data_IF_049686834296
#
_entry.id   IF_049686834296
#
_cell.length_a   1.000
_cell.length_b   1.000
_cell.length_c   1.000
_cell.angle_alpha   90.00
_cell.angle_beta   90.00
_cell.angle_gamma   90.00
#
_symmetry.space_group_name_H-M   'P 1'
#
loop_
_entity.id
_entity.type
_entity.pdbx_description
1 polymer ?
#
# COMPACT_ATOMS: atom_id res chain seq x y z
N UNK A 1 44.95 17.82 -7.15
CA UNK A 1 43.62 18.38 -6.86
C UNK A 1 42.52 18.25 -6.80
N UNK A 2 42.05 16.93 -6.11
CA UNK A 2 40.53 16.54 -6.59
C UNK A 2 39.28 17.19 -6.04
N UNK A 3 38.57 17.38 -6.91
CA UNK A 3 38.08 18.29 -6.93
C UNK A 3 36.63 17.09 -6.03
N UNK A 4 36.42 17.76 -4.93
CA UNK A 4 35.34 17.01 -4.00
C UNK A 4 33.87 17.60 -4.44
N UNK A 5 33.20 16.82 -5.89
CA UNK A 5 31.85 16.93 -5.81
C UNK A 5 31.06 16.80 -4.71
N UNK A 6 30.47 18.00 -4.22
CA UNK A 6 29.87 18.11 -2.92
C UNK A 6 28.07 18.39 -3.72
N UNK A 7 27.60 16.80 -3.95
CA UNK A 7 26.45 16.30 -4.59
C UNK A 7 25.70 16.96 -2.89
N UNK A 8 25.21 17.86 -2.56
CA UNK A 8 24.27 18.69 -1.84
C UNK A 8 23.21 17.98 -2.47
N UNK A 9 22.44 16.72 -1.88
CA UNK A 9 20.76 16.34 -2.49
C UNK A 9 19.97 17.73 -2.19
N UNK A 10 19.36 17.51 -3.23
CA UNK A 10 18.15 18.60 -3.34
C UNK A 10 17.36 17.86 -1.70
N UNK A 11 17.35 18.15 -0.73
CA UNK A 11 16.15 18.49 0.44
C UNK A 11 15.15 19.25 -0.06
N UNK A 12 14.00 18.25 -0.78
CA UNK A 12 12.76 19.28 -1.40
C UNK A 12 12.35 19.65 -0.13
N UNK A 13 12.48 21.05 0.15
CA UNK A 13 11.99 21.82 1.26
C UNK A 13 10.26 21.77 1.03
N UNK A 14 9.52 20.42 1.97
CA UNK A 14 8.07 20.27 2.26
C UNK A 14 7.69 21.38 3.51
N UNK A 15 6.83 22.32 3.26
CA UNK A 15 6.11 22.69 4.40
C UNK A 15 5.40 21.52 5.31
N UNK A 16 4.90 22.67 6.59
CA UNK A 16 4.64 21.53 7.22
C UNK A 16 3.18 21.28 7.09
N UNK A 17 2.13 22.09 6.38
CA UNK A 17 1.11 22.00 5.63
C UNK A 17 1.32 20.53 4.52
N UNK A 18 2.08 20.24 3.46
CA UNK A 18 2.38 19.57 2.44
C UNK A 18 2.70 18.08 3.32
N UNK A 19 3.59 18.40 4.23
CA UNK A 19 3.20 17.18 4.81
C UNK A 19 2.57 16.35 5.23
N UNK A 20 1.84 16.90 6.15
CA UNK A 20 0.41 17.03 6.68
C UNK A 20 -0.69 16.56 6.00
N UNK A 21 -0.86 17.15 4.71
CA UNK A 21 -1.80 16.70 3.45
C UNK A 21 -1.37 15.39 2.85
N UNK A 22 -0.02 14.82 2.49
CA UNK A 22 0.24 13.74 1.99
C UNK A 22 0.23 12.61 3.18
N UNK A 23 0.70 12.93 4.51
CA UNK A 23 0.08 12.06 5.16
C UNK A 23 -1.22 11.63 5.62
N UNK A 24 -2.47 12.61 5.40
CA UNK A 24 -3.65 12.58 5.49
C UNK A 24 -4.12 11.37 4.41
N UNK A 25 -3.24 11.89 3.06
CA UNK A 25 -3.78 11.06 1.69
C UNK A 25 -3.63 10.08 1.63
N UNK A 26 -1.78 9.93 2.39
CA UNK A 26 -1.31 8.02 2.39
C UNK A 26 -2.65 7.61 3.63
N UNK A 27 -3.08 7.83 4.88
CA UNK A 27 -3.77 7.61 5.78
C UNK A 27 -5.36 7.31 4.85
N UNK A 28 -5.83 7.89 4.09
CA UNK A 28 -7.30 7.92 3.50
C UNK A 28 -6.94 7.00 2.18
N UNK A 29 -5.79 6.77 1.59
CA UNK A 29 -5.67 5.15 0.62
C UNK A 29 -5.65 4.20 1.42
N UNK A 30 -5.03 3.95 3.01
CA UNK A 30 -4.87 2.70 3.57
C UNK A 30 -6.37 2.68 3.72
N UNK A 31 -6.65 3.43 4.32
CA UNK A 31 -8.26 3.05 4.65
C UNK A 31 -8.96 2.62 3.55
N UNK A 32 -9.13 3.14 2.44
CA UNK A 32 -9.16 2.39 1.51
C UNK A 32 -9.31 1.04 0.86
N UNK A 33 -7.53 0.67 1.17
CA UNK A 33 -6.94 -0.50 0.81
C UNK A 33 -7.52 -1.68 1.75
N UNK A 34 -8.27 -1.06 3.50
CA UNK A 34 -8.22 -1.70 4.33
C UNK A 34 -9.61 -2.70 4.41
N UNK A 35 -10.48 -1.30 3.20
CA UNK A 35 -12.66 -2.33 2.87
C UNK A 35 -12.03 -2.67 1.59
N UNK A 36 -11.23 -2.27 0.77
CA UNK A 36 -10.81 -3.21 -0.80
C UNK A 36 -10.53 -4.87 -0.12
N UNK A 37 -9.75 -4.87 1.08
CA UNK A 37 -9.31 -6.26 1.06
C UNK A 37 -10.26 -6.67 1.62
N UNK A 38 -10.98 -6.39 2.31
CA UNK A 38 -12.36 -7.55 2.62
C UNK A 38 -13.46 -7.55 1.65
N UNK A 39 -13.15 -7.25 0.52
CA UNK A 39 -14.27 -7.16 -0.68
C UNK A 39 -13.63 -8.21 -1.24
N UNK A 40 -12.19 -8.12 -1.69
CA UNK A 40 -11.34 -9.34 -2.21
C UNK A 40 -11.46 -10.69 -1.64
N UNK A 41 -11.50 -10.54 -0.25
CA UNK A 41 -11.22 -11.66 0.61
C UNK A 41 -12.69 -12.56 0.44
N UNK A 42 -13.94 -11.87 0.17
CA UNK A 42 -15.01 -11.46 -0.12
C UNK A 42 -15.57 -12.16 -1.26
N UNK A 43 -14.81 -11.76 -2.23
CA UNK A 43 -14.90 -11.88 -3.92
C UNK A 43 -14.58 -13.67 -3.84
N UNK A 44 -13.49 -13.99 -3.70
CA UNK A 44 -12.38 -14.74 -3.29
C UNK A 44 -13.07 -16.04 -3.12
N UNK A 45 -13.80 -15.94 -1.57
CA UNK A 45 -14.68 -16.55 -0.91
C UNK A 45 -15.83 -17.30 -1.94
N UNK A 46 -16.39 -16.50 -2.83
CA UNK A 46 -17.85 -16.66 -3.73
C UNK A 46 -17.63 -17.36 -4.58
N UNK A 47 -15.85 -17.23 -5.05
CA UNK A 47 -15.56 -17.83 -6.51
C UNK A 47 -14.67 -19.14 -6.00
N UNK A 48 -14.42 -19.78 -4.63
CA UNK A 48 -13.78 -20.85 -4.19
C UNK A 48 -14.11 -21.82 -5.17
N UNK A 49 -15.44 -22.60 -4.84
CA UNK A 49 -15.65 -23.84 -5.98
C UNK A 49 -15.65 -23.67 -7.13
N UNK A 50 -15.44 -22.37 -8.15
CA UNK A 50 -15.59 -22.42 -9.43
C UNK A 50 -14.15 -22.74 -9.57
N UNK A 51 -12.83 -21.79 -9.02
CA UNK A 51 -11.24 -21.60 -9.47
C UNK A 51 -11.37 -23.34 -9.33
N UNK A 52 -11.25 -24.28 -7.70
CA UNK A 52 -11.23 -25.58 -7.41
C UNK A 52 -11.42 -26.42 -8.72
N UNK A 53 -12.50 -26.18 -9.27
CA UNK A 53 -13.73 -27.33 -10.39
C UNK A 53 -12.21 -26.29 -12.02
N UNK A 54 -11.64 -25.33 -11.79
CA UNK A 54 -10.91 -24.80 -12.74
C UNK A 54 -9.61 -25.45 -12.65
N UNK A 55 -9.02 -26.01 -12.19
CA UNK A 55 -7.22 -26.45 -11.73
C UNK A 55 -6.38 -25.26 -11.84
N UNK A 56 -7.43 -23.85 -11.20
CA UNK A 56 -6.44 -22.29 -11.38
C UNK A 56 -6.11 -22.53 -10.04
N UNK A 57 -6.27 -23.36 -8.68
CA UNK A 57 -6.02 -23.23 -7.29
C UNK A 57 -4.70 -23.00 -7.22
N UNK A 58 -3.95 -23.20 -7.85
CA UNK A 58 -2.58 -23.87 -7.97
C UNK A 58 -2.08 -22.14 -8.16
N UNK A 59 -2.42 -21.49 -9.07
CA UNK A 59 -2.07 -20.51 -9.53
C UNK A 59 -2.50 -19.27 -8.17
N UNK A 60 -3.87 -19.36 -8.27
CA UNK A 60 -4.35 -18.07 -7.09
C UNK A 60 -3.76 -18.38 -5.68
N UNK A 61 -3.52 -19.75 -5.72
CA UNK A 61 -3.17 -19.70 -3.41
C UNK A 61 -2.09 -18.84 -3.47
N UNK A 62 -0.86 -18.62 -4.02
CA UNK A 62 0.21 -17.76 -3.71
C UNK A 62 -0.01 -16.39 -3.81
N UNK A 63 -0.79 -16.03 -4.81
CA UNK A 63 -1.36 -14.45 -4.69
C UNK A 63 -2.23 -14.24 -3.51
N UNK A 64 -3.31 -15.08 -2.96
CA UNK A 64 -4.19 -15.13 -1.98
C UNK A 64 -2.83 -15.02 -0.46
N UNK A 65 -2.32 -15.76 -0.65
CA UNK A 65 -1.17 -15.70 0.74
C UNK A 65 -0.12 -14.23 0.46
N UNK A 66 0.18 -13.47 -0.80
CA UNK A 66 0.34 -12.03 -0.73
C UNK A 66 -0.63 -11.15 -0.12
N UNK A 67 -1.84 -11.01 -0.42
CA UNK A 67 -2.65 -10.52 -0.11
C UNK A 67 -2.99 -10.59 1.50
N UNK A 68 -3.11 -11.53 1.96
CA UNK A 68 -3.05 -12.02 3.04
C UNK A 68 -1.65 -11.47 4.11
N UNK A 69 -0.18 -11.63 3.74
CA UNK A 69 0.90 -10.56 3.96
C UNK A 69 0.95 -8.89 3.87
N UNK A 70 -0.11 -8.56 2.63
CA UNK A 70 -0.02 -7.42 2.53
C UNK A 70 -1.60 -6.69 3.85
N UNK A 71 -2.19 -7.23 3.95
CA UNK A 71 -3.41 -7.18 5.18
C UNK A 71 -2.98 -6.69 6.07
N UNK A 72 -1.56 -7.77 6.76
CA UNK A 72 -0.53 -7.80 8.12
C UNK A 72 -0.07 -6.08 7.84
N UNK A 73 0.52 -6.39 6.84
CA UNK A 73 1.63 -4.73 6.55
C UNK A 73 0.93 -3.73 6.96
N UNK A 74 -0.63 -3.71 6.14
CA UNK A 74 -1.06 -2.51 6.22
C UNK A 74 -1.71 -1.93 7.56
N UNK A 75 -1.93 -3.15 8.28
CA UNK A 75 -2.31 -3.05 9.90
C UNK A 75 -0.69 -1.90 10.58
N UNK A 76 0.60 -2.87 9.94
CA UNK A 76 1.57 -2.32 10.91
C UNK A 76 2.17 -0.74 10.03
N UNK A 77 2.31 -1.00 9.31
CA UNK A 77 2.37 0.51 8.29
C UNK A 77 1.25 1.73 8.46
N UNK A 78 0.25 1.63 8.94
CA UNK A 78 -0.95 2.53 9.17
C UNK A 78 -0.34 2.73 10.45
N UNK A 79 -0.08 2.01 11.25
CA UNK A 79 0.58 2.22 12.86
C UNK A 79 1.36 3.64 13.16
N UNK A 80 2.70 3.35 12.62
CA UNK A 80 3.84 3.70 11.44
C UNK A 80 3.34 5.06 10.97
N UNK A 81 2.37 5.75 10.11
CA UNK A 81 2.21 6.75 9.28
C UNK A 81 1.65 7.41 10.88
N UNK A 82 0.41 6.69 11.64
CA UNK A 82 -0.40 7.73 12.34
C UNK A 82 0.41 8.45 13.33
N UNK A 83 1.77 7.46 13.66
CA UNK A 83 2.48 7.89 15.03
C UNK A 83 3.63 9.12 14.32
N UNK A 84 4.14 8.97 13.39
CA UNK A 84 4.21 10.22 12.89
C UNK A 84 3.51 11.62 12.12
N UNK A 85 1.95 11.14 11.76
CA UNK A 85 1.52 12.28 12.51
C UNK A 85 1.39 12.80 13.31
N UNK A 86 1.36 12.39 14.32
CA UNK A 86 1.44 12.83 15.63
C UNK A 86 2.23 13.69 16.10
N UNK A 87 3.81 13.37 15.13
CA UNK A 87 4.80 13.92 15.76
C UNK A 87 5.05 14.96 14.54
N UNK A 88 4.20 15.56 13.44
CA UNK A 88 4.67 17.02 12.97
C UNK A 88 4.64 18.05 13.66
N UNK A 89 3.82 17.92 14.73
CA UNK A 89 3.80 19.36 15.71
C UNK A 89 5.48 19.68 15.81
N UNK A 90 6.54 19.01 15.77
CA UNK A 90 7.85 19.61 15.31
C UNK A 90 8.11 20.77 14.59
N UNK A 91 7.10 20.25 13.27
CA UNK A 91 7.42 21.34 12.14
C UNK A 91 6.63 22.44 12.35
N UNK A 92 5.99 22.45 13.36
CA UNK A 92 4.89 23.91 13.24
C UNK A 92 5.16 24.34 14.95
N UNK A 93 5.93 24.07 15.55
CA UNK A 93 5.94 24.51 16.81
C UNK A 93 6.85 26.15 16.50
N UNK A 94 6.78 26.90 17.49
CA UNK A 94 7.49 28.11 16.94
C UNK A 94 9.17 28.10 18.06
N UNK A 95 9.59 26.95 17.94
CA UNK A 95 10.76 26.36 18.23
C UNK A 95 11.49 25.47 17.54
N UNK A 96 12.98 26.47 16.92
CA UNK A 96 13.55 25.98 16.20
C UNK A 96 14.45 24.65 16.52
N UNK A 97 14.60 23.66 15.85
CA UNK A 97 14.91 22.29 16.42
C UNK A 97 15.32 21.66 15.17
N UNK A 98 16.44 22.32 14.63
CA UNK A 98 17.08 21.92 13.20
C UNK A 98 17.76 20.74 13.04
N UNK A 99 18.00 19.82 14.30
CA UNK A 99 18.12 17.86 14.33
C UNK A 99 17.01 17.23 13.80
N UNK A 100 15.60 17.71 15.36
CA UNK A 100 15.00 16.79 15.22
C UNK A 100 13.56 17.30 14.12
N UNK A 101 13.87 18.55 13.41
CA UNK A 101 12.82 18.43 11.95
C UNK A 101 13.44 18.12 11.07
N UNK A 102 15.03 17.54 10.67
CA UNK A 102 15.85 17.08 9.98
C UNK A 102 15.40 15.65 10.14
N UNK A 103 15.53 15.18 11.09
CA UNK A 103 15.17 13.92 11.53
C UNK A 103 13.93 13.17 11.11
N UNK A 104 12.57 14.46 11.55
CA UNK A 104 11.46 14.00 10.97
C UNK A 104 11.03 14.10 9.80
N UNK A 105 11.48 14.61 8.91
CA UNK A 105 11.93 14.83 7.71
C UNK A 105 12.56 13.89 6.35
N UNK A 106 13.51 13.03 7.14
CA UNK A 106 14.01 11.70 7.14
C UNK A 106 12.93 10.92 7.18
N UNK A 107 12.44 10.54 8.25
CA UNK A 107 11.54 9.70 8.80
C UNK A 107 10.27 9.68 7.65
N UNK A 108 9.97 10.59 7.41
CA UNK A 108 8.75 11.27 6.38
C UNK A 108 9.16 10.56 4.86
N UNK A 109 10.55 10.71 4.53
CA UNK A 109 10.61 10.51 3.50
C UNK A 109 10.52 8.61 3.61
N UNK A 110 11.34 7.85 4.33
CA UNK A 110 11.40 6.57 4.49
C UNK A 110 9.83 5.85 4.80
N UNK A 111 8.80 6.81 4.96
CA UNK A 111 7.37 6.06 4.96
C UNK A 111 6.99 6.64 3.81
N UNK A 112 7.60 7.70 3.22
CA UNK A 112 7.15 7.37 1.81
C UNK A 112 7.06 6.44 0.53
N UNK A 113 8.22 5.86 0.56
CA UNK A 113 9.01 5.06 -0.24
C UNK A 113 7.91 3.45 0.46
N UNK A 114 8.05 3.06 1.86
CA UNK A 114 7.72 2.15 2.33
C UNK A 114 5.98 2.19 1.93
N UNK A 115 5.15 3.14 1.91
CA UNK A 115 4.15 3.84 1.29
C UNK A 115 3.86 3.32 0.16
N UNK A 116 4.43 3.61 -0.74
CA UNK A 116 4.30 3.47 -2.10
C UNK A 116 5.12 1.79 -2.76
N UNK A 117 5.80 1.48 -2.06
CA UNK A 117 5.99 -0.05 -1.84
C UNK A 117 4.97 -1.03 -1.51
N UNK A 118 4.44 -0.52 -0.45
CA UNK A 118 3.04 -1.47 -0.10
C UNK A 118 1.82 -1.24 -1.42
N UNK A 119 1.80 -0.12 -2.01
CA UNK A 119 0.79 0.17 -2.92
C UNK A 119 1.14 -0.51 -4.05
N UNK A 120 2.50 -0.99 -4.59
CA UNK A 120 2.66 -1.64 -5.44
C UNK A 120 2.36 -3.02 -5.65
N UNK A 121 2.97 -3.53 -4.35
CA UNK A 121 2.67 -5.07 -3.98
C UNK A 121 1.50 -4.93 -4.04
N UNK A 122 0.48 -4.37 -3.48
CA UNK A 122 -0.87 -4.46 -3.20
C UNK A 122 -1.67 -4.82 -4.32
N UNK A 123 -1.29 -3.73 -5.30
CA UNK A 123 -2.08 -3.58 -6.39
C UNK A 123 -1.58 -4.42 -7.76
N UNK A 124 -0.58 -5.38 -7.64
CA UNK A 124 -0.29 -6.25 -8.36
C UNK A 124 -1.12 -7.65 -7.91
N UNK A 125 -1.23 -7.60 -6.37
CA UNK A 125 -1.89 -8.90 -6.02
C UNK A 125 -3.36 -8.95 -6.26
N UNK A 126 -3.78 -7.63 -6.13
CA UNK A 126 -5.47 -7.17 -6.47
C UNK A 126 -5.78 -7.77 -8.51
N UNK A 127 -4.68 -7.29 -8.80
CA UNK A 127 -4.61 -7.66 -10.40
C UNK A 127 -4.69 -8.78 -10.79
N UNK A 128 -3.93 -9.87 -9.91
CA UNK A 128 -3.76 -10.63 -10.25
C UNK A 128 -5.09 -11.99 -10.25
N UNK A 129 -5.92 -11.55 -8.74
CA UNK A 129 -6.92 -11.84 -8.32
C UNK A 129 -8.08 -11.46 -9.21
N UNK A 130 -8.35 -10.19 -9.56
CA UNK A 130 -9.45 -9.77 -10.66
C UNK A 130 -9.03 -10.89 -11.99
N UNK A 131 -8.23 -11.09 -12.43
CA UNK A 131 -7.63 -11.44 -14.02
C UNK A 131 -8.23 -13.14 -13.56
N UNK A 132 -7.86 -13.53 -12.53
CA UNK A 132 -8.36 -15.06 -12.36
C UNK A 132 -9.87 -15.06 -11.74
N UNK A 133 -10.38 -14.53 -11.34
CA UNK A 133 -11.50 -14.39 -10.37
C UNK A 133 -12.50 -14.38 -12.00
N UNK A 134 -11.91 -13.11 -12.90
CA UNK A 134 -12.84 -12.43 -13.77
C UNK A 134 -12.90 -14.31 -14.98
N UNK A 135 -11.78 -15.05 -15.48
CA UNK A 135 -11.17 -15.79 -16.30
C UNK A 135 -12.53 -16.89 -15.74
N UNK A 136 -12.36 -17.09 -14.62
CA UNK A 136 -13.86 -18.20 -13.63
C UNK A 136 -14.75 -18.03 -14.25
N UNK A 137 -15.37 -16.80 -13.48
CA UNK A 137 -16.75 -15.99 -14.00
C UNK A 137 -17.12 -16.11 -15.45
N UNK A 138 -16.01 -15.97 -16.18
CA UNK A 138 -16.46 -16.32 -18.08
C UNK A 138 -16.48 -18.03 -17.94
N UNK A 139 -15.88 -18.68 -17.60
CA UNK A 139 -16.24 -20.32 -18.09
C UNK A 139 -17.43 -20.47 -16.87
N UNK A 140 -18.05 -20.55 -15.98
CA UNK A 140 -18.72 -20.61 -15.09
C UNK A 140 -20.24 -20.22 -15.92
N UNK A 141 -20.08 -18.76 -16.74
CA UNK A 141 -21.34 -18.33 -17.55
C UNK A 141 -21.28 -19.30 -18.60
N UNK A 142 -20.15 -19.81 -19.90
CA UNK A 142 -20.38 -20.84 -20.67
C UNK A 142 -20.87 -21.82 -20.04
N UNK A 143 -20.39 -22.54 -19.17
CA UNK A 143 -21.00 -23.53 -18.55
C UNK A 143 -22.24 -23.63 -18.73
N UNK A 144 -23.13 -22.97 -17.95
CA UNK A 144 -24.51 -22.50 -18.09
C UNK A 144 -24.88 -22.36 -19.33
N UNK A 145 -24.66 -21.67 -20.05
CA UNK A 145 -24.93 -21.76 -21.24
C UNK A 145 -25.04 -22.92 -22.23
N UNK A 146 -24.15 -24.44 -21.79
CA UNK A 146 -24.20 -25.32 -22.64
C UNK A 146 -24.87 -26.23 -22.02
N UNK A 147 -26.01 -26.05 -21.04
CA UNK A 147 -26.95 -26.86 -20.09
C UNK A 147 -28.03 -26.74 -20.07
#
# INVERSE_FOLDING_TARGET
METKSNKRQYREWFSADELHEETRQWCSEMKFARDEQKFLNSMIKDYTLDIIDSDMFKTIQPIVDVLNICERDLVELFKKVQLHENQLQIMVDEVNQEKMEAAYLDTHNDLAKEVSDYFVRYRDAKNKIFDIVSQVMKRRRQKRLLN
#
